data_IF_946480533859
#
_entry.id   IF_946480533859
#
_cell.length_a   1.000
_cell.length_b   1.000
_cell.length_c   1.000
_cell.angle_alpha   90.00
_cell.angle_beta   90.00
_cell.angle_gamma   90.00
#
_symmetry.space_group_name_H-M   'P 1'
#
loop_
_entity.id
_entity.type
_entity.pdbx_description
1 polymer ?
#
# COMPACT_ATOMS: atom_id res chain seq x y z
N UNK A 1 18.82 -17.48 13.04
CA UNK A 1 18.51 -17.72 14.89
C UNK A 1 17.81 -18.65 14.94
N UNK A 2 18.67 -19.99 15.41
CA UNK A 2 17.03 -20.67 16.33
C UNK A 2 17.18 -22.04 15.18
N UNK A 3 17.71 -22.24 14.66
CA UNK A 3 17.96 -22.76 13.29
C UNK A 3 19.37 -23.54 13.38
N UNK A 4 19.58 -22.79 12.37
CA UNK A 4 21.47 -22.74 11.85
C UNK A 4 22.50 -22.38 12.97
N UNK A 5 22.26 -21.73 13.81
CA UNK A 5 22.82 -21.06 15.08
C UNK A 5 21.78 -20.50 16.30
N UNK A 6 22.06 -21.16 17.29
CA UNK A 6 21.77 -21.13 18.64
C UNK A 6 21.29 -19.26 18.94
N UNK A 7 20.44 -19.08 19.83
CA UNK A 7 20.33 -17.53 20.32
C UNK A 7 21.77 -17.44 20.98
N UNK A 8 22.44 -18.12 21.41
CA UNK A 8 23.60 -17.88 22.22
C UNK A 8 24.84 -17.56 21.81
N UNK A 9 24.85 -18.18 20.73
CA UNK A 9 26.01 -18.42 19.59
C UNK A 9 26.04 -17.04 19.15
N UNK A 10 25.04 -17.20 18.91
CA UNK A 10 24.25 -15.31 17.40
C UNK A 10 24.46 -14.40 18.96
N UNK A 11 24.14 -13.86 19.96
CA UNK A 11 24.33 -13.05 20.98
C UNK A 11 26.38 -13.06 21.65
N UNK A 12 26.52 -13.77 21.49
CA UNK A 12 27.49 -14.08 21.64
C UNK A 12 28.77 -13.53 20.60
N UNK A 13 28.59 -13.91 18.98
CA UNK A 13 29.39 -13.57 18.14
C UNK A 13 29.05 -11.68 18.08
N UNK A 14 28.01 -11.53 18.23
CA UNK A 14 27.75 -9.58 18.16
C UNK A 14 28.51 -9.11 19.16
N UNK A 15 28.72 -9.61 20.58
CA UNK A 15 29.24 -9.28 21.71
C UNK A 15 30.76 -8.98 21.04
N UNK A 16 31.59 -10.09 20.50
CA UNK A 16 32.86 -9.99 20.09
C UNK A 16 33.07 -9.04 18.76
N UNK A 17 31.85 -8.91 18.11
CA UNK A 17 32.23 -8.66 17.00
C UNK A 17 32.01 -6.44 17.73
N UNK A 18 31.47 -6.49 18.53
CA UNK A 18 31.18 -4.80 19.51
C UNK A 18 32.61 -4.55 19.71
N UNK A 19 33.37 -5.40 20.12
CA UNK A 19 34.26 -4.99 20.78
C UNK A 19 35.83 -4.83 19.64
N UNK A 20 35.38 -5.48 18.80
CA UNK A 20 36.72 -5.93 17.44
C UNK A 20 37.37 -4.63 17.46
N UNK A 21 36.51 -3.19 17.11
CA UNK A 21 36.93 -2.12 16.86
C UNK A 21 37.46 -1.09 18.19
N UNK A 22 37.55 -1.30 19.40
CA UNK A 22 37.65 -0.72 20.44
C UNK A 22 39.03 0.05 20.50
N UNK A 23 40.12 -0.91 20.43
CA UNK A 23 41.44 -0.64 20.32
C UNK A 23 41.30 0.51 19.20
N UNK A 24 41.27 0.34 18.18
CA UNK A 24 41.39 1.34 16.92
C UNK A 24 40.47 2.61 17.21
N UNK A 25 39.55 2.49 17.72
CA UNK A 25 38.59 3.84 18.48
C UNK A 25 39.35 4.65 19.39
N UNK A 26 39.95 3.68 20.74
CA UNK A 26 41.20 4.51 21.39
C UNK A 26 42.39 5.30 20.63
N UNK A 27 43.07 4.57 20.37
CA UNK A 27 44.37 4.99 19.19
C UNK A 27 43.82 6.43 18.74
N UNK A 28 43.03 6.29 17.78
CA UNK A 28 41.98 7.50 16.92
C UNK A 28 41.37 8.41 18.01
N UNK A 29 41.15 8.36 19.41
CA UNK A 29 40.69 9.07 20.29
C UNK A 29 41.79 10.11 21.08
N UNK A 30 43.10 9.55 21.41
CA UNK A 30 44.22 9.65 21.89
C UNK A 30 44.52 10.75 21.10
N UNK A 31 45.01 10.39 19.32
CA UNK A 31 45.74 11.14 18.37
C UNK A 31 45.04 12.96 18.25
N UNK A 32 43.40 11.88 18.24
CA UNK A 32 42.57 13.62 18.29
C UNK A 32 42.45 14.54 19.54
N UNK A 33 43.41 14.04 20.61
CA UNK A 33 43.90 15.03 21.83
C UNK A 33 42.27 15.40 22.38
N UNK A 34 40.83 13.59 22.27
CA UNK A 34 40.10 14.39 22.65
C UNK A 34 39.99 13.55 24.41
N UNK A 35 39.94 14.04 25.38
CA UNK A 35 40.33 13.81 26.62
C UNK A 35 39.02 13.33 27.29
N UNK A 36 39.12 11.92 27.76
CA UNK A 36 37.82 10.91 28.02
C UNK A 36 38.18 9.58 28.25
N UNK A 37 37.35 9.48 29.59
CA UNK A 37 37.90 7.81 30.04
C UNK A 37 37.79 6.85 29.16
N UNK A 38 38.36 6.02 28.73
CA UNK A 38 38.84 4.82 27.62
C UNK A 38 38.80 3.68 28.59
N UNK A 39 38.80 4.12 29.89
CA UNK A 39 39.17 2.84 31.15
C UNK A 39 37.96 2.04 31.68
N UNK A 40 36.96 3.01 31.88
CA UNK A 40 35.99 2.52 32.35
C UNK A 40 34.77 3.02 31.89
N UNK A 41 34.66 2.49 30.26
CA UNK A 41 33.38 3.24 29.31
C UNK A 41 32.04 2.84 30.17
N UNK A 42 31.07 2.94 30.00
CA UNK A 42 29.53 2.98 30.31
C UNK A 42 29.42 1.81 28.75
N UNK A 43 28.93 0.77 28.66
CA UNK A 43 28.43 -0.71 27.61
C UNK A 43 27.24 -0.98 28.14
N UNK A 44 26.83 -1.35 27.21
CA UNK A 44 24.92 -0.96 27.44
C UNK A 44 24.42 -2.65 27.59
N UNK A 45 25.49 -3.28 27.03
CA UNK A 45 25.06 -4.72 27.07
C UNK A 45 25.71 -4.95 28.78
N UNK A 46 26.14 -4.77 29.60
CA UNK A 46 26.53 -4.89 31.08
C UNK A 46 25.30 -4.70 32.02
N UNK A 47 25.27 -5.88 32.99
CA UNK A 47 24.05 -5.97 34.02
C UNK A 47 23.59 -4.75 34.58
N UNK A 48 24.49 -4.00 34.61
CA UNK A 48 23.99 -2.98 35.61
C UNK A 48 23.03 -1.86 34.70
N UNK A 49 23.51 -1.72 33.36
CA UNK A 49 23.04 -0.62 32.77
C UNK A 49 21.72 -1.48 32.28
N UNK A 50 21.32 -2.37 31.76
CA UNK A 50 20.12 -3.30 31.67
C UNK A 50 19.22 -3.44 32.69
N UNK A 51 19.89 -3.36 34.24
CA UNK A 51 18.94 -3.29 35.29
C UNK A 51 18.20 -1.66 35.46
N UNK A 52 18.99 -1.01 35.23
CA UNK A 52 18.94 0.81 34.98
C UNK A 52 17.97 1.00 34.05
N UNK A 53 18.00 0.01 32.69
CA UNK A 53 16.67 0.17 31.67
C UNK A 53 15.40 -0.39 31.81
N UNK A 54 15.71 -1.55 32.27
CA UNK A 54 14.23 -2.27 33.28
C UNK A 54 13.56 -1.46 34.29
N UNK A 55 14.68 -0.64 35.02
CA UNK A 55 13.91 0.17 35.84
C UNK A 55 12.80 1.33 35.76
N UNK A 56 13.99 2.08 34.37
CA UNK A 56 13.56 2.89 33.25
C UNK A 56 11.68 2.55 32.92
N UNK A 57 11.78 1.27 31.98
CA UNK A 57 10.74 0.60 31.91
C UNK A 57 9.36 0.46 32.96
N UNK A 58 9.43 -0.02 33.95
CA UNK A 58 8.63 0.15 35.29
C UNK A 58 8.44 0.90 35.21
N UNK A 59 8.65 2.15 35.25
CA UNK A 59 8.17 3.48 35.93
C UNK A 59 7.56 3.71 35.36
N UNK A 60 7.62 4.03 33.22
CA UNK A 60 6.67 3.87 32.29
C UNK A 60 5.49 3.25 32.64
N UNK A 61 5.56 2.06 32.72
CA UNK A 61 4.56 1.01 32.43
C UNK A 61 3.98 1.40 33.85
N UNK A 62 4.18 1.96 35.27
CA UNK A 62 3.58 2.26 36.78
C UNK A 62 2.36 3.34 36.65
N UNK A 63 3.13 4.45 35.24
CA UNK A 63 2.36 5.55 35.29
C UNK A 63 1.24 5.22 34.13
N UNK A 64 0.73 4.41 33.55
CA UNK A 64 0.28 3.59 32.49
C UNK A 64 0.37 4.71 31.21
N UNK A 65 1.94 4.83 30.83
CA UNK A 65 2.19 5.57 29.58
C UNK A 65 2.81 3.84 29.07
N UNK A 66 2.59 2.95 29.26
CA UNK A 66 2.98 2.07 27.90
C UNK A 66 1.80 0.55 27.97
N UNK A 67 1.15 0.83 26.84
CA UNK A 67 0.58 -0.40 26.54
C UNK A 67 0.57 -1.28 24.89
N UNK A 68 -0.19 -2.27 24.89
CA UNK A 68 -0.10 -2.98 23.75
C UNK A 68 -1.01 -3.18 22.84
N UNK A 69 -0.63 -2.42 21.56
CA UNK A 69 -1.58 -2.47 20.53
C UNK A 69 -1.67 -2.63 19.25
N UNK A 70 -2.19 -3.30 18.60
CA UNK A 70 -2.21 -3.25 16.87
C UNK A 70 -2.17 -2.32 16.24
N UNK A 71 -1.12 -2.13 15.55
CA UNK A 71 -1.26 -0.23 14.80
C UNK A 71 -0.56 -0.93 13.66
N UNK A 72 -0.62 -0.09 12.44
CA UNK A 72 0.30 -0.67 10.72
C UNK A 72 1.49 0.77 11.16
N UNK A 73 2.48 0.53 11.22
CA UNK A 73 4.26 0.75 11.60
C UNK A 73 5.00 0.11 10.35
N UNK A 74 5.67 1.02 9.97
CA UNK A 74 6.81 0.75 9.38
C UNK A 74 7.89 -0.18 9.38
N UNK A 75 7.76 -1.44 8.76
CA UNK A 75 8.00 -2.55 9.04
C UNK A 75 9.61 -3.28 7.98
N UNK A 76 10.05 -3.56 8.57
CA UNK A 76 11.59 -4.19 7.93
C UNK A 76 11.35 -5.70 7.65
N UNK A 77 10.78 -6.32 6.25
CA UNK A 77 11.01 -7.59 6.21
C UNK A 77 12.38 -8.36 6.32
N UNK A 78 13.67 -7.97 6.04
CA UNK A 78 15.20 -8.07 6.14
C UNK A 78 15.28 -8.67 7.24
N UNK A 79 14.57 -7.32 8.16
CA UNK A 79 15.18 -7.43 10.03
C UNK A 79 14.37 -8.11 10.01
N UNK A 80 12.84 -8.12 10.13
CA UNK A 80 12.14 -9.57 10.76
C UNK A 80 11.34 -8.64 11.94
N UNK A 81 11.34 -6.85 12.24
CA UNK A 81 10.66 -6.49 12.78
C UNK A 81 10.45 -5.19 12.41
N UNK A 82 9.05 -4.63 12.96
CA UNK A 82 9.20 -3.18 13.16
C UNK A 82 10.08 -1.83 13.66
N UNK A 83 10.02 -0.72 12.92
CA UNK A 83 10.59 0.30 13.06
C UNK A 83 10.05 1.34 13.51
N UNK A 84 10.62 2.60 14.65
CA UNK A 84 10.08 3.85 14.76
C UNK A 84 9.86 4.88 13.46
N UNK A 85 9.35 6.28 13.70
CA UNK A 85 9.69 7.09 13.17
C UNK A 85 10.49 7.68 12.85
N UNK A 86 11.51 7.63 13.78
CA UNK A 86 13.02 8.19 13.78
C UNK A 86 13.83 7.57 13.51
N UNK A 87 13.67 6.34 13.41
CA UNK A 87 14.56 5.54 12.27
C UNK A 87 14.71 5.50 11.12
N UNK A 88 13.10 5.64 10.53
CA UNK A 88 12.92 5.63 9.00
C UNK A 88 12.98 7.02 8.73
N UNK A 89 13.14 8.41 9.10
CA UNK A 89 13.45 9.76 9.25
C UNK A 89 15.50 10.02 9.51
N UNK A 90 15.95 8.82 9.73
CA UNK A 90 17.41 8.85 9.65
C UNK A 90 18.01 9.31 8.01
N UNK A 91 19.25 9.91 8.07
CA UNK A 91 20.04 10.70 7.02
C UNK A 91 20.24 8.97 6.04
N UNK A 92 19.66 9.18 4.78
CA UNK A 92 20.18 8.30 4.18
C UNK A 92 18.69 6.78 3.92
N UNK A 93 17.85 6.86 4.94
CA UNK A 93 16.64 6.14 4.92
C UNK A 93 16.18 6.11 3.74
N UNK A 94 15.42 7.70 3.12
CA UNK A 94 14.66 8.29 2.19
C UNK A 94 15.56 7.66 0.89
N UNK A 95 15.50 7.37 -0.06
CA UNK A 95 15.77 7.31 -1.73
C UNK A 95 14.69 7.31 -2.35
N UNK A 96 15.26 8.20 -3.82
CA UNK A 96 14.45 8.27 -4.72
C UNK A 96 14.21 6.65 -5.44
N UNK A 97 13.33 6.11 -5.88
CA UNK A 97 13.40 4.76 -6.80
C UNK A 97 11.95 4.97 -7.70
N UNK A 98 11.77 4.22 -8.84
CA UNK A 98 11.16 4.33 -9.58
C UNK A 98 10.19 3.23 -9.51
N UNK A 99 8.58 3.54 -9.19
CA UNK A 99 7.89 2.64 -9.39
C UNK A 99 6.60 2.47 -9.80
N UNK A 100 6.53 1.24 -10.17
CA UNK A 100 5.04 0.84 -11.41
C UNK A 100 4.25 1.72 -10.58
N UNK A 101 3.22 2.53 -11.14
CA UNK A 101 2.07 2.97 -10.39
C UNK A 101 0.90 2.43 -11.94
N UNK A 102 -0.57 2.29 -11.09
CA UNK A 102 -1.42 1.97 -11.85
C UNK A 102 -2.51 2.40 -11.16
N UNK A 103 -4.11 3.01 -12.43
CA UNK A 103 -4.94 3.60 -12.11
C UNK A 103 -5.79 2.38 -12.46
N UNK A 104 -6.25 1.53 -11.62
CA UNK A 104 -7.23 0.30 -11.71
C UNK A 104 -8.84 0.80 -11.85
N UNK A 105 -9.46 0.05 -12.39
CA UNK A 105 -11.06 0.04 -12.87
C UNK A 105 -11.73 -0.96 -11.65
N UNK A 106 -12.50 -0.44 -10.70
CA UNK A 106 -13.36 -1.02 -10.24
C UNK A 106 -14.49 -0.75 -10.45
N UNK A 107 -15.17 -2.45 -11.42
CA UNK A 107 -16.46 -2.34 -11.68
C UNK A 107 -17.49 -1.98 -10.27
N UNK A 108 -18.60 -1.38 -11.01
CA UNK A 108 -19.38 -0.88 -9.70
C UNK A 108 -20.67 -1.79 -9.98
N UNK A 109 -21.44 -1.97 -8.63
CA UNK A 109 -21.96 -3.47 -8.70
C UNK A 109 -23.31 -2.45 -9.06
N UNK A 110 -24.28 -2.62 -9.93
CA UNK A 110 -25.35 -1.79 -10.90
C UNK A 110 -26.46 -1.25 -9.66
N UNK A 111 -26.82 -2.45 -8.95
CA UNK A 111 -27.91 -2.37 -8.06
C UNK A 111 -27.60 -1.50 -6.60
N UNK A 112 -26.26 -0.69 -6.51
CA UNK A 112 -25.87 -0.01 -5.58
C UNK A 112 -25.88 1.21 -6.10
N UNK A 113 -25.94 1.48 -7.33
CA UNK A 113 -25.58 2.97 -7.79
C UNK A 113 -27.04 4.01 -7.77
N UNK A 114 -27.06 5.48 -7.34
CA UNK A 114 -27.29 5.86 -7.20
C UNK A 114 -28.08 6.64 -8.07
N UNK A 115 -29.55 7.23 -8.40
CA UNK A 115 -30.38 7.02 -9.74
C UNK A 115 -29.77 8.00 -10.84
N UNK A 116 -28.54 9.44 -9.82
CA UNK A 116 -28.11 9.82 -11.46
C UNK A 116 -26.92 8.98 -11.68
N UNK A 117 -26.30 8.31 -11.33
CA UNK A 117 -25.35 7.32 -11.99
C UNK A 117 -26.17 5.95 -12.55
N UNK A 118 -27.22 5.74 -12.58
CA UNK A 118 -28.02 4.92 -12.91
C UNK A 118 -28.29 4.86 -14.54
N UNK A 119 -28.33 3.91 -15.79
CA UNK A 119 -28.74 3.98 -17.18
C UNK A 119 -27.21 4.56 -18.25
N UNK A 120 -26.77 4.87 -17.19
CA UNK A 120 -24.99 4.40 -18.09
C UNK A 120 -24.40 3.14 -18.51
N UNK A 121 -25.38 2.24 -18.52
CA UNK A 121 -24.24 1.06 -18.62
C UNK A 121 -23.37 0.62 -16.97
N UNK A 122 -22.47 0.04 -17.53
CA UNK A 122 -21.62 -0.89 -16.23
C UNK A 122 -20.46 0.57 -16.34
N UNK A 123 -20.10 0.88 -14.99
CA UNK A 123 -19.39 1.79 -14.34
C UNK A 123 -18.37 1.32 -13.54
N UNK A 124 -17.55 1.97 -13.74
CA UNK A 124 -15.81 1.60 -13.18
C UNK A 124 -15.40 2.60 -12.08
N UNK A 125 -14.75 2.88 -11.04
CA UNK A 125 -14.50 3.64 -10.24
C UNK A 125 -13.13 3.63 -10.28
N UNK A 126 -12.28 4.69 -10.86
CA UNK A 126 -10.60 5.06 -10.87
C UNK A 126 -10.16 5.20 -9.93
N UNK A 127 -9.27 4.29 -9.02
CA UNK A 127 -8.57 4.55 -8.14
C UNK A 127 -6.90 4.62 -8.76
N UNK A 128 -6.11 4.97 -7.89
CA UNK A 128 -4.27 5.17 -8.41
C UNK A 128 -3.58 4.41 -7.14
N UNK A 129 -3.10 4.27 -7.19
CA UNK A 129 -1.40 3.57 -6.62
C UNK A 129 -0.33 3.32 -6.76
N UNK A 130 0.64 3.61 -5.78
CA UNK A 130 1.74 3.68 -6.20
C UNK A 130 2.29 2.00 -5.70
N UNK A 131 1.80 1.44 -5.10
CA UNK A 131 1.90 -0.06 -4.95
C UNK A 131 0.81 -0.87 -5.17
N UNK A 132 1.25 -1.54 -6.37
CA UNK A 132 0.29 -2.62 -6.88
C UNK A 132 -0.24 -3.65 -6.37
N UNK A 133 1.21 -4.37 -5.72
CA UNK A 133 1.09 -5.05 -4.88
C UNK A 133 -0.07 -5.26 -3.37
N UNK A 134 -0.04 -4.10 -3.33
CA UNK A 134 -1.35 -3.86 -1.58
C UNK A 134 -2.66 -3.74 -2.69
N UNK A 135 -2.99 -4.00 -3.99
CA UNK A 135 -4.20 -4.15 -4.47
C UNK A 135 -4.86 -5.51 -4.00
N UNK A 136 -4.27 -6.88 -4.01
CA UNK A 136 -5.03 -7.57 -3.55
C UNK A 136 -5.51 -7.84 -1.65
N UNK A 137 -4.96 -6.65 -1.36
CA UNK A 137 -5.71 -6.45 0.08
C UNK A 137 -6.45 -5.09 0.02
N UNK A 138 -7.34 -4.89 -1.21
CA UNK A 138 -8.31 -3.90 -1.23
C UNK A 138 -9.61 -4.22 -0.57
N UNK A 139 -9.96 -3.20 0.50
CA UNK A 139 -11.36 -3.73 0.83
C UNK A 139 -12.20 -2.88 1.08
N UNK A 140 -11.65 -1.50 0.35
CA UNK A 140 -12.72 -0.18 -0.03
C UNK A 140 -12.29 0.84 -1.06
N UNK A 141 -13.22 1.40 -1.31
CA UNK A 141 -12.51 2.77 -2.37
C UNK A 141 -12.86 4.27 -0.88
N UNK A 142 -11.84 4.91 -1.11
CA UNK A 142 -11.95 6.16 -0.44
C UNK A 142 -12.42 7.26 -0.81
N UNK A 143 -13.42 8.31 -0.89
CA UNK A 143 -13.65 9.32 -1.45
C UNK A 143 -13.50 10.44 -0.93
N UNK A 144 -13.06 12.00 -1.04
CA UNK A 144 -13.51 13.04 -0.18
C UNK A 144 -14.63 13.87 -0.24
N UNK A 145 -15.25 13.69 0.56
CA UNK A 145 -16.44 14.13 0.95
C UNK A 145 -17.07 15.71 0.17
N UNK A 146 -16.08 16.15 -0.16
CA UNK A 146 -16.32 17.34 -0.44
C UNK A 146 -15.41 17.74 -1.84
N UNK A 147 -15.19 16.98 -2.50
CA UNK A 147 -14.33 16.78 -3.78
C UNK A 147 -15.77 16.78 -4.79
N UNK A 148 -15.63 17.29 -5.56
CA UNK A 148 -16.06 17.19 -6.94
C UNK A 148 -15.58 15.96 -7.79
N UNK A 149 -16.57 15.22 -8.21
CA UNK A 149 -16.24 14.09 -8.92
C UNK A 149 -17.03 13.91 -10.47
N UNK A 150 -16.51 13.59 -11.78
CA UNK A 150 -17.67 13.06 -12.67
C UNK A 150 -17.38 11.79 -13.34
N UNK A 151 -18.47 11.46 -13.83
CA UNK A 151 -18.59 10.50 -14.60
C UNK A 151 -18.17 10.41 -16.33
N UNK A 152 -17.12 10.06 -16.58
CA UNK A 152 -16.93 9.80 -18.04
C UNK A 152 -17.18 8.67 -18.98
N UNK A 153 -17.39 9.45 -19.80
CA UNK A 153 -17.44 8.21 -21.20
C UNK A 153 -16.32 8.28 -21.80
N UNK A 154 -15.89 6.88 -22.12
CA UNK A 154 -14.47 6.68 -22.80
C UNK A 154 -14.49 5.35 -23.01
N UNK A 155 -12.87 4.81 -23.90
CA UNK A 155 -12.69 3.65 -24.26
C UNK A 155 -11.45 3.53 -23.10
N UNK A 156 -11.32 1.87 -22.89
CA UNK A 156 -10.00 1.55 -22.46
C UNK A 156 -9.02 2.08 -23.54
N UNK A 157 -7.74 2.28 -23.20
CA UNK A 157 -6.61 2.35 -23.78
C UNK A 157 -5.82 1.08 -24.41
N UNK A 158 -5.88 0.15 -23.69
CA UNK A 158 -5.29 -1.20 -23.37
C UNK A 158 -6.25 -2.30 -24.33
N UNK A 159 -7.61 -2.51 -23.53
CA UNK A 159 -8.74 -3.14 -24.59
C UNK A 159 -9.36 -2.70 -25.36
N UNK A 160 -9.54 -1.84 -25.53
CA UNK A 160 -10.09 -0.54 -26.61
C UNK A 160 -11.57 -0.50 -26.22
N UNK A 161 -11.87 -1.50 -25.05
CA UNK A 161 -13.29 -1.74 -24.91
C UNK A 161 -14.22 -0.45 -24.55
N UNK A 162 -15.61 0.20 -24.59
CA UNK A 162 -16.11 1.25 -24.05
C UNK A 162 -16.39 0.89 -22.53
N UNK A 163 -16.14 2.31 -21.86
CA UNK A 163 -16.10 2.35 -20.43
C UNK A 163 -16.64 3.56 -20.41
N UNK A 164 -17.23 3.65 -18.75
CA UNK A 164 -17.97 4.67 -18.41
C UNK A 164 -16.49 4.37 -16.64
N UNK A 165 -16.11 5.81 -16.37
CA UNK A 165 -15.65 5.63 -15.59
C UNK A 165 -15.67 7.10 -14.47
N UNK A 166 -15.37 7.08 -13.28
CA UNK A 166 -15.45 8.01 -12.19
C UNK A 166 -14.01 8.30 -11.55
N UNK A 167 -13.86 9.69 -11.32
CA UNK A 167 -12.58 10.09 -11.25
C UNK A 167 -12.70 11.67 -10.93
N UNK A 168 -12.00 12.14 -9.77
CA UNK A 168 -12.22 13.62 -9.13
C UNK A 168 -12.10 14.90 -10.91
N UNK A 169 -12.93 15.61 -10.66
CA UNK A 169 -13.30 16.74 -11.80
C UNK A 169 -11.67 17.36 -11.79
N UNK A 170 -10.99 17.61 -11.47
CA UNK A 170 -9.72 17.89 -11.16
C UNK A 170 -8.17 17.33 -11.71
N UNK A 171 -8.54 16.12 -11.52
CA UNK A 171 -7.53 15.34 -12.24
C UNK A 171 -7.91 14.56 -13.36
N UNK A 172 -9.11 14.90 -14.08
CA UNK A 172 -9.71 14.39 -15.88
C UNK A 172 -8.28 15.05 -16.52
N UNK A 173 -7.96 16.33 -16.30
CA UNK A 173 -6.57 16.78 -17.26
C UNK A 173 -5.22 15.86 -17.43
N UNK A 174 -5.16 15.21 -16.11
CA UNK A 174 -3.99 14.65 -15.85
C UNK A 174 -4.29 12.96 -16.27
N UNK A 175 -5.40 12.50 -15.89
CA UNK A 175 -5.43 11.17 -16.29
C UNK A 175 -6.52 10.90 -17.73
N UNK A 176 -6.85 11.86 -18.58
CA UNK A 176 -7.27 12.05 -20.16
C UNK A 176 -6.17 13.12 -20.92
N UNK A 177 -4.91 12.60 -20.72
CA UNK A 177 -3.62 13.37 -21.17
C UNK A 177 -3.34 13.22 -23.05
N UNK A 178 -2.59 12.92 -23.11
CA UNK A 178 -2.33 13.25 -24.63
C UNK A 178 -2.82 12.49 -26.06
N UNK A 179 -2.88 11.32 -25.09
CA UNK A 179 -3.81 10.23 -25.67
C UNK A 179 -5.35 10.23 -26.35
N UNK A 180 -5.87 11.09 -25.40
CA UNK A 180 -7.24 11.70 -25.31
C UNK A 180 -7.83 13.10 -25.61
N UNK A 181 -8.96 13.08 -26.33
CA UNK A 181 -9.40 14.61 -26.78
C UNK A 181 -10.95 14.37 -26.41
N UNK A 182 -11.07 15.80 -25.85
CA UNK A 182 -12.52 16.01 -25.01
C UNK A 182 -13.98 15.83 -26.70
N UNK A 183 -14.75 15.15 -26.26
CA UNK A 183 -15.40 15.48 -27.50
C UNK A 183 -16.96 14.90 -27.47
N UNK A 184 -17.94 16.03 -27.27
CA UNK A 184 -19.60 15.82 -27.43
C UNK A 184 -20.58 15.07 -28.68
N UNK A 185 -19.86 14.83 -30.07
CA UNK A 185 -20.31 14.82 -30.98
C UNK A 185 -20.47 13.02 -30.88
N UNK A 186 -21.81 12.14 -31.20
CA UNK A 186 -21.70 11.07 -31.10
C UNK A 186 -20.78 10.24 -32.09
N UNK A 187 -20.92 11.06 -33.40
CA UNK A 187 -19.81 10.34 -34.44
C UNK A 187 -18.42 9.95 -33.79
N UNK A 188 -17.67 10.86 -32.87
CA UNK A 188 -16.42 10.52 -32.40
C UNK A 188 -16.11 8.84 -32.07
N UNK A 189 -17.42 8.79 -31.34
CA UNK A 189 -17.14 7.38 -30.30
C UNK A 189 -17.72 6.40 -31.25
N UNK A 190 -18.73 7.11 -32.35
CA UNK A 190 -19.36 5.68 -33.05
C UNK A 190 -18.12 4.95 -34.20
N UNK A 191 -17.19 6.03 -34.37
CA UNK A 191 -16.50 5.91 -35.61
C UNK A 191 -14.72 5.59 -34.91
N UNK A 192 -14.36 5.62 -33.67
CA UNK A 192 -13.43 5.26 -32.59
C UNK A 192 -13.52 3.88 -33.21
N UNK A 193 -11.78 3.30 -33.49
CA UNK A 193 -11.58 2.24 -33.82
C UNK A 193 -10.37 1.48 -32.75
N UNK A 194 -10.49 0.33 -32.77
CA UNK A 194 -9.52 -0.54 -31.70
C UNK A 194 -7.96 -0.15 -31.97
N UNK A 195 -7.21 0.73 -31.34
CA UNK A 195 -5.99 1.27 -31.79
C UNK A 195 -5.49 2.61 -32.09
N UNK A 196 -6.98 3.52 -32.34
CA UNK A 196 -6.57 4.33 -32.96
C UNK A 196 -5.73 5.41 -31.69
N UNK A 197 -4.81 6.40 -32.01
CA UNK A 197 -4.18 6.94 -31.49
C UNK A 197 -4.66 8.63 -30.17
N UNK A 198 -5.74 8.53 -30.75
CA UNK A 198 -6.82 9.68 -30.19
C UNK A 198 -7.95 8.88 -29.35
N UNK A 199 -8.26 8.71 -28.40
CA UNK A 199 -9.80 8.39 -27.83
C UNK A 199 -10.36 9.33 -26.96
N UNK A 200 -11.38 9.27 -27.95
CA UNK A 200 -12.63 10.74 -26.94
C UNK A 200 -13.02 10.40 -25.77
N UNK A 201 -13.50 11.04 -25.10
CA UNK A 201 -14.00 11.33 -24.08
C UNK A 201 -15.27 12.12 -23.65
N UNK A 202 -16.15 12.26 -23.00
CA UNK A 202 -17.49 13.05 -22.77
C UNK A 202 -17.34 13.16 -21.16
N UNK A 203 -17.36 13.91 -20.80
CA UNK A 203 -18.36 14.05 -19.11
C UNK A 203 -19.58 14.35 -19.02
N UNK A 204 -19.92 13.03 -18.71
CA UNK A 204 -21.90 12.61 -18.96
C UNK A 204 -22.57 13.27 -17.95
N UNK A 205 -21.75 13.61 -16.33
CA UNK A 205 -22.76 13.65 -15.47
C UNK A 205 -21.22 14.25 -14.15
N UNK A 206 -21.95 15.05 -13.31
CA UNK A 206 -21.11 15.43 -12.04
C UNK A 206 -22.03 14.95 -10.76
N UNK A 207 -21.03 14.86 -9.60
CA UNK A 207 -21.46 14.58 -8.63
C UNK A 207 -20.25 14.85 -7.56
N UNK A 208 -20.73 15.04 -6.02
CA UNK A 208 -20.50 15.36 -4.84
C UNK A 208 -19.79 13.87 -4.27
N UNK A 209 -18.19 14.01 -3.62
CA UNK A 209 -17.68 12.90 -3.20
C UNK A 209 -19.01 12.01 -2.09
N UNK A 210 -19.49 12.80 -0.97
CA UNK A 210 -20.18 12.44 -0.15
C UNK A 210 -22.13 11.29 -1.15
N UNK A 211 -21.93 11.92 -2.43
CA UNK A 211 -23.11 11.05 -3.34
C UNK A 211 -22.38 10.29 -3.60
N UNK A 212 -21.26 9.77 -3.91
CA UNK A 212 -20.50 8.47 -4.20
C UNK A 212 -20.04 7.19 -2.77
N UNK A 213 -20.66 7.62 -1.71
CA UNK A 213 -20.48 6.41 -0.45
C UNK A 213 -21.89 5.76 -0.72
N UNK A 214 -21.22 4.31 -0.67
CA UNK A 214 -21.54 2.88 -0.12
C UNK A 214 -22.70 2.70 -1.32
N UNK A 215 -21.86 3.13 -2.14
CA UNK A 215 -21.49 2.30 -3.53
C UNK A 215 -20.77 1.10 -3.60
N UNK A 216 -21.03 -0.02 -3.77
CA UNK A 216 -20.46 -1.23 -3.87
C UNK A 216 -19.65 -1.37 -5.17
N UNK A 217 -19.12 -2.19 -5.19
CA UNK A 217 -18.33 -2.36 -6.47
C UNK A 217 -17.51 -4.50 -6.68
N UNK A 218 -17.54 -4.70 -7.44
CA UNK A 218 -16.54 -6.18 -7.66
C UNK A 218 -15.30 -5.94 -7.10
N UNK A 219 -15.13 -7.02 -6.44
CA UNK A 219 -13.30 -7.72 -6.07
C UNK A 219 -12.41 -7.17 -7.06
N UNK A 220 -11.66 -6.57 -7.12
CA UNK A 220 -10.44 -6.44 -8.33
C UNK A 220 -9.54 -7.23 -8.30
N UNK A 221 -9.31 -8.21 -7.69
CA UNK A 221 -8.58 -9.79 -7.37
C UNK A 221 -9.08 -10.23 -6.25
N UNK A 222 -10.23 -11.21 -6.82
CA UNK A 222 -10.70 -12.42 -6.25
C UNK A 222 -9.77 -13.48 -5.44
N UNK A 223 -8.83 -13.27 -4.69
CA UNK A 223 -8.31 -14.27 -4.40
C UNK A 223 -8.76 -14.77 -3.15
N UNK A 224 -8.75 -13.59 -2.03
CA UNK A 224 -9.23 -13.98 -1.15
C UNK A 224 -10.45 -13.19 -0.09
N UNK A 225 -10.62 -13.25 0.27
CA UNK A 225 -11.88 -12.40 1.23
C UNK A 225 -11.84 -12.44 3.00
N UNK A 226 -11.62 -11.17 3.33
CA UNK A 226 -11.30 -11.10 4.95
C UNK A 226 -12.14 -12.01 5.64
N UNK A 227 -11.52 -12.70 6.37
CA UNK A 227 -11.75 -13.83 7.66
C UNK A 227 -12.92 -13.29 8.52
N UNK A 228 -13.11 -11.90 8.27
CA UNK A 228 -14.73 -11.28 9.55
C UNK A 228 -15.20 -9.94 8.72
N UNK A 229 -16.38 -10.64 8.90
CA UNK A 229 -17.53 -9.54 8.07
C UNK A 229 -17.46 -9.09 6.93
N UNK A 230 -17.06 -9.65 5.91
CA UNK A 230 -16.49 -10.11 4.44
C UNK A 230 -17.64 -8.74 3.53
N UNK A 231 -18.70 -9.23 4.16
CA UNK A 231 -20.02 -8.30 3.52
C UNK A 231 -20.41 -6.75 3.23
N UNK A 232 -19.44 -6.53 4.35
CA UNK A 232 -18.73 -4.86 4.87
C UNK A 232 -18.01 -4.29 3.92
N UNK A 233 -17.15 -4.61 3.38
CA UNK A 233 -15.63 -4.74 2.23
C UNK A 233 -16.36 -4.43 0.95
N UNK A 234 -15.77 -4.10 0.06
CA UNK A 234 -15.97 -3.44 -1.67
C UNK A 234 -16.88 -2.71 -1.58
N UNK A 235 -16.98 -1.39 -0.76
CA UNK A 235 -17.36 -0.42 -1.29
C UNK A 235 -16.90 0.68 -1.06
N UNK A 236 -17.88 2.11 -1.62
CA UNK A 236 -17.16 3.33 -1.58
C UNK A 236 -17.19 4.25 -0.24
N UNK A 237 -16.21 4.08 1.07
CA UNK A 237 -16.38 5.01 1.93
C UNK A 237 -15.98 6.69 1.97
N UNK A 238 -16.02 7.11 3.26
CA UNK A 238 -15.75 9.02 2.99
C UNK A 238 -14.72 9.63 3.68
N UNK A 239 -13.72 9.97 3.19
CA UNK A 239 -12.26 9.93 4.07
C UNK A 239 -11.73 11.73 3.81
N UNK A 240 -11.24 12.03 5.04
CA UNK A 240 -10.73 13.97 4.24
C UNK A 240 -9.10 13.73 3.90
N UNK A 241 -8.44 13.05 4.25
CA UNK A 241 -7.23 12.55 4.18
C UNK A 241 -6.97 12.58 2.27
N UNK A 242 -7.95 12.74 1.67
CA UNK A 242 -7.89 12.25 0.09
C UNK A 242 -8.12 13.77 -0.53
N UNK A 243 -7.21 13.72 -1.76
CA UNK A 243 -6.66 15.32 -2.15
C UNK A 243 -6.68 15.06 -3.89
N UNK A 244 -6.88 16.22 -4.35
CA UNK A 244 -6.63 16.31 -5.88
C UNK A 244 -5.60 16.62 -6.73
N UNK A 245 -4.54 16.47 -5.35
CA UNK A 245 -2.90 16.90 -6.08
C UNK A 245 -2.35 15.48 -7.59
N UNK A 246 -2.88 14.56 -6.58
CA UNK A 246 -1.96 13.50 -7.86
C UNK A 246 -3.42 12.36 -8.18
N UNK A 247 -2.81 11.46 -8.98
CA UNK A 247 -3.95 10.16 -8.73
C UNK A 247 -5.19 10.67 -9.26
N UNK A 248 -6.26 9.69 -8.63
CA UNK A 248 -7.76 10.33 -9.30
C UNK A 248 -8.58 10.60 -8.40
N UNK A 249 -8.39 11.27 -7.00
CA UNK A 249 -8.90 11.54 -6.30
C UNK A 249 -9.81 10.47 -5.35
N UNK A 250 -9.15 9.35 -5.78
CA UNK A 250 -10.18 8.01 -5.23
C UNK A 250 -9.09 7.34 -4.75
N UNK A 251 -9.25 6.98 -3.45
CA UNK A 251 -7.46 6.12 -3.04
C UNK A 251 -8.32 4.71 -2.65
N UNK A 252 -7.38 3.98 -3.23
CA UNK A 252 -7.86 2.01 -2.99
C UNK A 252 -7.48 2.42 -1.30
N UNK A 253 -8.34 1.64 -0.54
CA UNK A 253 -8.06 1.03 0.54
C UNK A 253 -7.70 -0.11 1.27
N UNK A 254 -6.35 -0.48 1.64
CA UNK A 254 -5.69 -1.17 1.93
C UNK A 254 -5.87 -1.47 3.51
N UNK A 255 -6.69 -1.73 4.61
CA UNK A 255 -6.53 -0.85 5.98
C UNK A 255 -5.09 -1.98 6.35
N UNK A 256 -5.01 -3.04 5.95
CA UNK A 256 -3.70 -4.14 6.48
C UNK A 256 -2.70 -3.24 6.29
N UNK A 257 -2.25 -2.69 5.56
CA UNK A 257 -1.03 -1.63 5.31
C UNK A 257 -0.69 -0.06 4.96
N UNK A 258 -1.77 0.91 5.60
CA UNK A 258 -1.88 2.29 5.41
C UNK A 258 -2.52 2.43 7.23
N UNK A 259 -1.86 3.30 7.35
CA UNK A 259 -2.58 3.79 9.03
C UNK A 259 -3.59 4.72 8.90
N UNK A 260 -3.85 5.40 7.71
CA UNK A 260 -4.56 6.42 7.08
C UNK A 260 -5.96 5.21 6.61
N UNK A 261 -5.52 4.35 5.78
CA UNK A 261 -6.56 3.41 5.67
C UNK A 261 -7.07 2.39 6.58
N UNK A 262 -6.07 2.26 7.59
CA UNK A 262 -6.99 1.57 8.90
C UNK A 262 -7.82 2.36 9.40
N UNK A 263 -7.46 3.46 9.77
CA UNK A 263 -8.45 4.57 10.48
C UNK A 263 -9.79 4.62 9.89
N UNK A 264 -9.67 5.18 8.29
CA UNK A 264 -10.84 5.59 7.41
C UNK A 264 -11.76 4.27 7.65
N UNK A 265 -11.03 3.65 7.43
CA UNK A 265 -12.00 2.10 7.16
C UNK A 265 -12.52 1.67 8.60
N UNK A 266 -11.78 1.94 9.71
CA UNK A 266 -12.56 1.48 11.07
C UNK A 266 -13.56 3.10 11.60
N UNK A 267 -13.46 4.42 11.09
CA UNK A 267 -14.73 5.16 11.49
C UNK A 267 -16.14 5.10 10.36
N UNK A 268 -15.81 3.95 9.49
CA UNK A 268 -16.67 3.73 8.27
C UNK A 268 -17.91 3.05 9.24
N UNK A 269 -18.98 3.50 9.09
CA UNK A 269 -20.36 3.01 9.50
C UNK A 269 -20.79 2.05 8.26
N UNK A 270 -20.82 0.20 8.26
CA UNK A 270 -20.37 -0.25 8.82
C UNK A 270 -19.15 -0.35 8.93
N UNK A 271 -18.40 -0.70 9.97
CA UNK A 271 -16.96 -1.01 9.53
C UNK A 271 -16.07 -1.72 8.70
N UNK A 272 -15.09 -1.22 7.75
CA UNK A 272 -14.70 -2.00 6.56
C UNK A 272 -13.28 -3.00 7.71
N UNK A 273 -13.82 -4.11 7.17
CA UNK A 273 -12.69 -5.14 7.63
C UNK A 273 -11.40 -4.91 7.22
N UNK A 274 -10.38 -5.12 7.77
CA UNK A 274 -8.91 -5.24 6.91
C UNK A 274 -8.71 -7.25 6.46
N UNK A 275 -8.33 -7.14 5.26
CA UNK A 275 -7.69 -8.25 4.50
C UNK A 275 -7.22 -8.79 5.03
N UNK A 276 -7.63 -9.73 6.32
CA UNK A 276 -6.96 -10.26 6.87
C UNK A 276 -7.30 -12.16 6.86
N UNK A 277 -6.69 -13.07 6.62
CA UNK A 277 -6.57 -14.66 6.35
C UNK A 277 -6.74 -15.38 7.31
N UNK A 278 -7.16 -16.48 7.77
CA UNK A 278 -6.55 -17.14 9.04
C UNK A 278 -5.29 -18.27 8.35
N UNK A 279 -4.33 -18.22 8.92
CA UNK A 279 -2.70 -19.45 8.63
C UNK A 279 -3.51 -20.54 9.24
N UNK A 280 -2.84 -21.44 9.03
CA UNK A 280 -2.74 -23.03 9.80
C UNK A 280 -3.51 -23.14 11.19
N UNK A 281 -2.74 -21.98 11.88
CA UNK A 281 -3.24 -22.43 13.16
C UNK A 281 -4.54 -21.36 13.44
N UNK A 282 -5.10 -20.82 12.72
CA UNK A 282 -6.46 -20.21 13.21
C UNK A 282 -6.01 -18.54 13.50
N UNK A 283 -4.84 -18.12 12.99
CA UNK A 283 -4.16 -16.58 13.50
C UNK A 283 -4.39 -15.94 12.32
N UNK A 284 -5.45 -14.66 12.65
CA UNK A 284 -5.82 -13.76 11.30
C UNK A 284 -3.75 -12.98 10.82
N UNK A 285 -3.92 -13.42 9.83
CA UNK A 285 -2.18 -12.58 9.02
C UNK A 285 -2.80 -12.28 8.01
N UNK A 286 -2.25 -10.98 7.52
CA UNK A 286 -1.75 -10.16 6.27
C UNK A 286 -1.88 -11.51 5.25
N UNK A 287 -2.12 -11.07 4.06
CA UNK A 287 -1.91 -11.70 2.48
C UNK A 287 -0.18 -11.77 2.56
N UNK A 288 0.65 -11.14 2.83
CA UNK A 288 1.93 -10.81 2.62
C UNK A 288 2.53 -11.24 3.97
N UNK A 289 4.11 -11.94 4.36
CA UNK A 289 4.35 -12.57 5.55
C UNK A 289 5.18 -11.55 6.18
N UNK A 290 5.86 -11.98 7.10
CA UNK A 290 6.33 -11.48 7.74
C UNK A 290 8.15 -10.93 7.43
N UNK A 291 8.25 -12.14 6.10
CA UNK A 291 9.81 -11.64 5.04
C UNK A 291 9.53 -11.19 3.85
N UNK A 292 8.04 -10.80 4.00
CA UNK A 292 7.84 -9.47 2.76
C UNK A 292 7.47 -10.35 1.25
N UNK A 293 6.72 -11.62 1.66
CA UNK A 293 6.36 -13.03 0.40
C UNK A 293 4.70 -13.03 0.75
N UNK A 294 4.55 -13.31 -0.28
CA UNK A 294 3.20 -13.27 -0.33
C UNK A 294 2.69 -14.42 0.30
N UNK A 295 1.58 -14.64 0.86
CA UNK A 295 0.64 -16.14 1.37
C UNK A 295 0.62 -16.96 0.50
N UNK A 296 0.19 -18.26 0.82
CA UNK A 296 -0.69 -19.11 0.11
C UNK A 296 -1.85 -19.08 -0.75
N UNK A 297 -2.47 -18.26 0.38
CA UNK A 297 -3.94 -17.10 -0.27
C UNK A 297 -3.92 -16.52 -1.31
N UNK A 298 -3.04 -15.82 -1.78
CA UNK A 298 -2.99 -15.26 -2.89
C UNK A 298 -3.16 -16.21 -4.20
N UNK A 299 -2.93 -15.56 -5.39
CA UNK A 299 -3.57 -16.84 -6.39
C UNK A 299 -1.72 -17.55 -6.81
N UNK A 300 -2.22 -18.53 -6.91
CA UNK A 300 -1.14 -19.50 -7.32
C UNK A 300 0.26 -19.38 -7.88
N UNK A 301 0.14 -18.25 -8.76
CA UNK A 301 1.63 -17.38 -9.52
C UNK A 301 2.01 -16.58 -8.66
N UNK A 302 1.34 -16.24 -7.60
CA UNK A 302 2.58 -15.31 -6.45
C UNK A 302 2.51 -15.62 -5.33
N UNK A 303 1.99 -16.71 -4.80
CA UNK A 303 1.78 -17.12 -3.83
C UNK A 303 3.46 -17.63 -3.35
N UNK A 304 4.55 -17.16 -2.67
CA UNK A 304 6.07 -17.10 -2.13
C UNK A 304 6.96 -16.09 -2.76
N UNK A 305 5.98 -15.47 -3.89
CA UNK A 305 6.67 -14.38 -4.43
C UNK A 305 6.87 -12.77 -3.64
N UNK A 306 8.34 -12.57 -3.50
CA UNK A 306 8.27 -10.88 -2.36
C UNK A 306 7.32 -10.05 -3.31
N UNK A 307 7.09 -9.27 -2.58
CA UNK A 307 6.26 -7.90 -2.76
C UNK A 307 7.00 -6.94 -3.63
N UNK A 308 8.40 -7.09 -4.10
CA UNK A 308 9.17 -6.08 -3.67
C UNK A 308 10.76 -6.90 -4.93
N UNK A 309 11.33 -6.83 -5.72
CA UNK A 309 12.63 -7.58 -6.28
C UNK A 309 14.04 -7.00 -5.00
N UNK A 310 14.24 -5.82 -4.86
CA UNK A 310 14.87 -5.52 -3.81
C UNK A 310 15.38 -6.82 -3.00
N UNK A 311 14.30 -7.22 -2.03
CA UNK A 311 14.31 -8.35 -1.51
C UNK A 311 14.79 -9.88 -1.62
N UNK A 312 15.18 -9.74 -3.23
CA UNK A 312 15.81 -11.25 -3.72
C UNK A 312 17.28 -11.23 -3.66
N UNK A 313 17.77 -12.58 -3.55
CA UNK A 313 19.54 -12.53 -3.93
C UNK A 313 19.54 -11.71 -5.26
N UNK A 314 20.88 -10.87 -5.64
CA UNK A 314 20.97 -10.76 -7.20
C UNK A 314 21.01 -11.66 -7.93
N UNK A 315 20.99 -12.83 -7.60
CA UNK A 315 20.76 -13.79 -8.74
C UNK A 315 19.73 -14.91 -8.58
N UNK A 316 18.81 -14.46 -8.09
CA UNK A 316 17.36 -14.96 -7.86
C UNK A 316 15.99 -13.77 -8.14
N UNK A 317 16.71 -13.17 -8.63
CA UNK A 317 15.25 -11.93 -9.00
C UNK A 317 14.73 -12.16 -10.25
N UNK A 318 13.52 -11.62 -10.03
CA UNK A 318 12.94 -11.92 -11.46
C UNK A 318 12.91 -11.18 -12.15
N UNK A 319 12.77 -11.50 -13.59
CA UNK A 319 12.26 -10.85 -14.58
C UNK A 319 11.85 -9.41 -14.22
N UNK A 320 10.70 -10.00 -14.16
CA UNK A 320 9.50 -9.06 -13.61
C UNK A 320 9.14 -8.87 -12.54
N UNK A 321 8.89 -7.69 -11.86
CA UNK A 321 8.27 -7.48 -10.45
C UNK A 321 6.79 -7.69 -9.89
N UNK A 322 6.72 -8.43 -9.29
CA UNK A 322 5.35 -8.39 -9.11
C UNK A 322 4.44 -7.74 -9.52
N UNK A 323 5.00 -6.37 -8.84
CA UNK A 323 3.59 -4.92 -9.29
C UNK A 323 3.99 -4.86 -10.98
N UNK A 324 4.78 -5.55 -11.84
CA UNK A 324 4.72 -5.62 -13.02
C UNK A 324 3.63 -6.36 -13.56
N UNK A 325 3.84 -7.85 -12.85
CA UNK A 325 2.90 -8.71 -13.26
C UNK A 325 1.77 -8.48 -13.31
N UNK A 326 1.13 -7.78 -11.44
CA UNK A 326 -0.02 -7.52 -11.58
C UNK A 326 -0.61 -6.65 -12.48
N UNK A 327 0.37 -5.36 -12.72
CA UNK A 327 -0.10 -3.95 -13.77
C UNK A 327 -0.87 -5.16 -15.18
N UNK A 328 0.45 -6.16 -16.00
CA UNK A 328 0.08 -6.85 -17.18
C UNK A 328 -1.39 -7.63 -17.13
N UNK A 329 -1.64 -8.02 -16.22
CA UNK A 329 -3.13 -9.08 -15.64
C UNK A 329 -4.17 -8.22 -15.60
N UNK A 330 -3.82 -6.82 -14.72
CA UNK A 330 -4.79 -6.41 -15.27
C UNK A 330 -5.06 -5.04 -16.02
N UNK A 331 -4.13 -5.08 -17.19
CA UNK A 331 -4.37 -4.54 -18.34
C UNK A 331 -5.15 -5.52 -19.58
N UNK A 332 -4.92 -6.81 -19.41
CA UNK A 332 -5.57 -7.92 -20.23
C UNK A 332 -7.05 -8.15 -19.74
N UNK A 333 -7.30 -8.40 -18.70
CA UNK A 333 -8.46 -8.38 -17.61
C UNK A 333 -9.15 -7.31 -17.58
N UNK A 334 -8.95 -5.88 -18.90
CA UNK A 334 -10.19 -4.43 -18.63
C UNK A 334 -10.06 -3.83 -17.17
N UNK A 335 -8.51 -4.24 -15.86
CA UNK A 335 -9.22 -4.08 -15.26
C UNK A 335 -7.75 -2.47 -14.78
N UNK A 336 -7.37 -2.13 -15.83
CA UNK A 336 -5.89 -1.14 -15.27
C UNK A 336 -6.82 -0.02 -16.62
N UNK A 337 -6.69 0.98 -16.03
CA UNK A 337 -7.09 2.09 -16.81
C UNK A 337 -5.68 3.10 -17.58
N UNK A 338 -4.74 3.16 -16.04
CA UNK A 338 -3.61 3.76 -16.96
C UNK A 338 -2.54 2.73 -15.95
N UNK A 339 -1.24 2.71 -16.05
CA UNK A 339 0.12 2.24 -16.35
C UNK A 339 1.27 2.98 -16.33
N UNK A 340 1.87 3.58 -15.77
CA UNK A 340 3.03 4.45 -15.79
C UNK A 340 4.14 4.21 -15.18
N UNK A 341 5.42 4.33 -15.22
CA UNK A 341 6.70 4.38 -14.46
C UNK A 341 6.50 6.28 -13.56
N UNK A 342 6.97 6.38 -12.34
CA UNK A 342 6.69 6.86 -11.30
C UNK A 342 7.91 7.51 -10.46
#
# INVERSE_FOLDING_TARGET
IGKTISVEEYNEACKKTVMRYTDVWNDLTEKMGYWVDMEDPYVTYKSKYMESVWWLLKQIYNKDLMYKGYTIQPYSPKAGTGLSSHEVNQPGSYRDVTDTTIVAQFKAIAESLPSFLQGFGDIHILAWTTTPWTLPSNTALTVGPKIDYVLVKTFNQYTFEPINVVLAKNLVGKQFGKGFFLSEEAADFENYKAGDKKIPYQIVAEAKGADLVGIRYEQLLPWALPYQNPENAFRVISGDFVTTEDGTGIVHTAPTFGADDAKVAKEATPEVPPMLVLDENGTPVPLVDLQGKFTVHVGEEFAGKYVKNEYYDADQAPERSVDVEIAIRLKEENKAFKVEKY
#
